data_IF_183291559082
#
_entry.id   IF_183291559082
#
_cell.length_a   1.000
_cell.length_b   1.000
_cell.length_c   1.000
_cell.angle_alpha   90.00
_cell.angle_beta   90.00
_cell.angle_gamma   90.00
#
_symmetry.space_group_name_H-M   'P 1'
#
loop_
_entity.id
_entity.type
_entity.pdbx_description
1 polymer ?
#
# COMPACT_ATOMS: atom_id res chain seq x y z
N UNK A 1 -13.30 0.42 -27.42
CA UNK A 1 -13.69 1.46 -26.47
C UNK A 1 -14.08 0.98 -25.20
N UNK A 2 -15.04 -0.18 -24.93
CA UNK A 2 -15.83 -0.23 -24.02
C UNK A 2 -14.77 -0.73 -22.86
N UNK A 3 -13.94 -2.09 -22.98
CA UNK A 3 -12.64 -2.33 -22.06
C UNK A 3 -11.81 -1.35 -21.76
N UNK A 4 -11.50 -0.46 -22.45
CA UNK A 4 -10.72 0.99 -22.19
C UNK A 4 -10.72 1.29 -20.84
N UNK A 5 -12.73 1.60 -21.00
CA UNK A 5 -12.83 2.96 -19.67
C UNK A 5 -13.05 1.94 -18.20
N UNK A 6 -13.81 0.75 -18.96
CA UNK A 6 -13.28 -0.12 -17.60
C UNK A 6 -11.61 -0.48 -16.98
N UNK A 7 -10.45 -0.99 -17.81
CA UNK A 7 -9.74 -0.80 -17.27
C UNK A 7 -9.32 0.52 -16.64
N UNK A 8 -9.34 2.09 -17.18
CA UNK A 8 -9.08 3.16 -16.84
C UNK A 8 -9.80 3.38 -15.22
N UNK A 9 -11.27 2.90 -15.43
CA UNK A 9 -11.24 2.91 -13.83
C UNK A 9 -10.87 2.10 -12.84
N UNK A 10 -10.64 0.87 -12.84
CA UNK A 10 -9.66 0.31 -12.49
C UNK A 10 -8.20 0.55 -12.33
N UNK A 11 -8.02 1.58 -12.91
CA UNK A 11 -6.72 2.04 -12.45
C UNK A 11 -6.73 3.26 -11.81
N UNK A 12 -7.66 3.83 -11.96
CA UNK A 12 -8.08 5.34 -10.97
C UNK A 12 -8.95 4.73 -9.51
N UNK A 13 -9.01 3.41 -9.64
CA UNK A 13 -9.20 2.77 -8.14
C UNK A 13 -8.23 2.14 -7.54
N UNK A 14 -6.77 2.08 -8.06
CA UNK A 14 -5.71 1.84 -7.83
C UNK A 14 -5.01 3.11 -7.36
N UNK A 15 -5.01 4.45 -8.44
CA UNK A 15 -4.70 5.76 -7.51
C UNK A 15 -5.37 5.87 -6.43
N UNK A 16 -6.63 5.84 -6.04
CA UNK A 16 -7.59 6.11 -4.85
C UNK A 16 -7.22 5.41 -3.67
N UNK A 17 -6.30 3.87 -4.02
CA UNK A 17 -6.17 3.31 -2.78
C UNK A 17 -4.80 3.51 -2.03
N UNK A 18 -3.86 3.98 -3.21
CA UNK A 18 -2.70 4.86 -3.27
C UNK A 18 -2.79 6.31 -2.21
N UNK A 19 -3.69 6.93 -2.55
CA UNK A 19 -3.97 8.05 -2.09
C UNK A 19 -4.47 7.57 -0.30
N UNK A 20 -5.35 6.77 0.05
CA UNK A 20 -5.68 6.21 1.25
C UNK A 20 -4.69 5.63 2.16
N UNK A 21 -3.34 5.04 1.05
CA UNK A 21 -2.33 4.69 1.94
C UNK A 21 -1.48 5.01 2.60
N UNK A 22 -1.22 6.30 1.90
CA UNK A 22 0.28 6.74 1.39
C UNK A 22 -0.18 8.81 2.14
N UNK A 23 -1.50 8.70 2.05
CA UNK A 23 -1.24 10.89 2.27
C UNK A 23 -1.61 10.45 4.02
N UNK A 24 -1.99 9.72 4.72
CA UNK A 24 -2.24 10.25 6.09
C UNK A 24 -0.45 10.27 7.15
N UNK A 25 0.40 8.64 6.38
CA UNK A 25 1.59 8.83 6.77
C UNK A 25 2.74 10.06 6.61
N UNK A 26 2.31 11.06 5.68
CA UNK A 26 2.94 12.12 4.85
C UNK A 26 3.20 13.33 6.05
N UNK A 27 1.41 13.23 6.99
CA UNK A 27 1.37 14.20 7.84
C UNK A 27 1.72 13.27 9.80
N UNK A 28 2.81 12.25 9.94
CA UNK A 28 2.59 11.59 11.19
C UNK A 28 3.00 13.11 12.41
N UNK A 29 4.65 13.43 11.56
CA UNK A 29 4.96 14.58 12.49
C UNK A 29 3.36 15.83 12.92
N UNK A 30 2.81 15.88 11.41
CA UNK A 30 2.03 17.30 11.79
C UNK A 30 0.86 16.51 12.32
N UNK A 31 0.32 15.73 12.85
CA UNK A 31 -0.50 15.22 13.81
C UNK A 31 0.16 15.04 15.27
N UNK A 32 1.37 14.27 15.06
CA UNK A 32 2.35 14.55 16.39
C UNK A 32 2.28 16.10 16.63
N UNK A 33 2.69 17.25 16.39
CA UNK A 33 2.50 18.53 16.97
C UNK A 33 1.63 19.28 16.89
N UNK A 34 0.52 18.83 15.95
CA UNK A 34 -0.98 19.76 16.29
C UNK A 34 -1.91 19.09 17.17
N UNK A 35 -1.89 17.85 17.65
CA UNK A 35 -2.47 17.02 18.13
C UNK A 35 -2.09 16.76 19.30
N UNK A 36 -0.89 16.67 19.81
CA UNK A 36 -0.03 15.29 20.69
C UNK A 36 0.09 14.36 20.76
N UNK A 37 -0.22 13.77 19.78
CA UNK A 37 -0.21 12.32 19.04
C UNK A 37 0.92 11.58 19.17
N UNK A 38 0.76 10.38 20.02
CA UNK A 38 2.74 9.67 20.59
C UNK A 38 2.62 8.73 18.99
N UNK A 39 4.17 8.80 18.53
CA UNK A 39 4.48 7.95 17.60
C UNK A 39 4.15 6.52 17.50
N UNK A 40 3.46 6.23 18.79
CA UNK A 40 2.80 4.94 19.17
C UNK A 40 1.26 4.58 18.52
N UNK A 41 1.01 5.91 18.89
CA UNK A 41 -0.66 5.56 17.87
C UNK A 41 -0.35 6.08 16.88
N UNK A 42 0.04 6.74 16.05
CA UNK A 42 0.61 7.09 15.04
C UNK A 42 0.90 5.54 13.95
N UNK A 43 1.69 4.75 14.86
CA UNK A 43 2.10 3.31 14.24
C UNK A 43 0.68 2.84 14.47
N UNK A 44 -0.11 2.75 15.62
CA UNK A 44 -1.54 1.76 15.23
C UNK A 44 -2.25 2.39 14.64
N UNK A 45 -2.87 4.02 14.33
CA UNK A 45 -3.49 3.89 12.75
C UNK A 45 -3.15 3.44 11.91
N UNK A 46 -1.44 2.83 11.59
CA UNK A 46 -0.97 2.50 10.49
C UNK A 46 -1.80 0.92 10.10
N UNK A 47 -1.31 0.19 11.49
CA UNK A 47 -1.81 -0.79 11.96
C UNK A 47 -3.68 -0.93 11.92
N UNK A 48 -3.93 -0.57 12.19
CA UNK A 48 -5.39 -0.27 11.69
C UNK A 48 -5.81 -0.49 10.59
N UNK A 49 -5.53 0.56 9.72
CA UNK A 49 -5.50 0.69 8.14
C UNK A 49 -5.51 -0.68 7.60
N UNK A 50 -4.80 -1.57 7.69
CA UNK A 50 -4.10 -2.65 7.44
C UNK A 50 -4.53 -3.50 8.18
N UNK A 51 -5.17 -3.33 8.77
CA UNK A 51 -5.94 -4.63 10.34
C UNK A 51 -7.47 -4.89 9.48
N UNK A 52 -7.77 -3.41 9.38
CA UNK A 52 -8.98 -3.55 8.72
C UNK A 52 -9.26 -4.01 6.91
N UNK A 53 -8.03 -3.67 6.38
CA UNK A 53 -7.77 -4.22 4.75
C UNK A 53 -7.93 -5.86 4.79
N UNK A 54 -7.21 -6.37 5.53
CA UNK A 54 -7.23 -7.57 5.67
C UNK A 54 -8.45 -8.60 6.23
N UNK A 55 -9.35 -7.73 7.13
CA UNK A 55 -10.51 -8.02 7.46
C UNK A 55 -11.59 -8.22 6.51
N UNK A 56 -11.01 -6.98 5.46
CA UNK A 56 -11.96 -6.60 4.32
C UNK A 56 -11.82 -7.67 2.99
N UNK A 57 -10.57 -8.28 2.87
CA UNK A 57 -9.93 -9.38 2.20
C UNK A 57 -10.38 -10.54 2.40
N UNK A 58 -10.29 -10.89 3.60
CA UNK A 58 -10.88 -12.49 4.75
C UNK A 58 -12.51 -12.44 4.35
N UNK A 59 -13.44 -10.95 4.36
CA UNK A 59 -14.12 -11.14 4.45
C UNK A 59 -14.97 -11.02 3.13
N UNK A 60 -14.56 -10.47 2.35
CA UNK A 60 -15.05 -9.73 0.91
C UNK A 60 -15.28 -11.06 -0.15
N UNK A 61 -15.38 -12.63 -0.25
CA UNK A 61 -15.72 -13.39 -0.97
C UNK A 61 -16.95 -13.54 -0.35
N UNK A 62 -17.16 -13.23 0.98
CA UNK A 62 -19.09 -13.70 1.53
C UNK A 62 -20.13 -12.70 1.04
N UNK A 63 -19.52 -11.53 0.87
CA UNK A 63 -20.54 -10.88 0.48
C UNK A 63 -20.53 -9.90 -1.16
N UNK A 64 -19.20 -10.10 -1.67
CA UNK A 64 -18.84 -9.58 -3.34
C UNK A 64 -19.68 -10.50 -4.15
N UNK A 65 -19.76 -11.65 -4.07
CA UNK A 65 -20.39 -13.16 -4.54
C UNK A 65 -21.81 -12.64 -4.92
N UNK A 66 -22.53 -11.87 -3.75
CA UNK A 66 -23.55 -11.45 -3.72
C UNK A 66 -24.46 -10.31 -4.33
N UNK A 67 -23.76 -9.29 -3.56
CA UNK A 67 -23.66 -8.27 -4.47
C UNK A 67 -23.33 -7.93 -5.53
N UNK A 68 -22.36 -8.43 -6.25
CA UNK A 68 -21.43 -8.73 -7.36
C UNK A 68 -20.28 -7.42 -7.36
N UNK A 69 -19.47 -7.57 -8.36
CA UNK A 69 -18.28 -6.34 -8.04
C UNK A 69 -18.61 -4.83 -8.62
N UNK A 70 -19.50 -4.80 -9.21
CA UNK A 70 -19.72 -3.16 -9.22
C UNK A 70 -20.50 -2.03 -8.21
N UNK A 71 -21.52 -2.80 -7.59
CA UNK A 71 -22.02 -2.65 -6.31
C UNK A 71 -20.80 -2.24 -5.29
N UNK A 72 -20.02 -3.11 -5.39
CA UNK A 72 -18.78 -3.53 -4.10
C UNK A 72 -17.56 -2.35 -4.93
N UNK A 73 -17.34 -1.95 -5.95
CA UNK A 73 -16.57 -1.24 -6.14
C UNK A 73 -16.85 0.25 -6.30
N UNK A 74 -18.27 0.44 -6.44
CA UNK A 74 -18.97 1.88 -6.01
C UNK A 74 -18.74 2.25 -4.59
N UNK A 75 -19.40 0.95 -3.80
CA UNK A 75 -19.11 1.37 -2.39
C UNK A 75 -17.65 1.54 -2.02
N UNK A 76 -16.86 0.50 -2.46
CA UNK A 76 -15.72 0.89 -2.37
C UNK A 76 -14.79 2.61 -2.10
N UNK A 77 -15.03 2.95 -3.82
CA UNK A 77 -15.16 4.62 -4.20
C UNK A 77 -15.79 5.06 -3.05
N UNK A 78 -17.12 5.09 -2.33
CA UNK A 78 -17.57 5.90 -1.29
C UNK A 78 -17.37 6.15 -0.10
N UNK A 79 -16.90 4.66 0.35
CA UNK A 79 -16.00 4.89 1.47
C UNK A 79 -14.67 5.45 1.38
N UNK A 80 -13.45 5.47 0.63
CA UNK A 80 -12.61 6.05 0.39
C UNK A 80 -12.79 7.82 0.23
N UNK A 81 -13.88 8.26 0.00
CA UNK A 81 -14.13 9.47 -0.45
C UNK A 81 -14.65 9.81 1.15
N UNK A 82 -15.76 9.12 1.89
CA UNK A 82 -16.09 9.49 3.06
C UNK A 82 -14.77 9.55 3.87
N UNK A 83 -14.27 8.53 4.11
CA UNK A 83 -13.17 8.31 5.28
C UNK A 83 -11.85 9.33 4.97
N UNK A 84 -11.46 10.20 3.36
CA UNK A 84 -10.79 11.13 3.64
C UNK A 84 -11.73 12.40 4.36
N UNK A 85 -12.32 12.86 4.08
CA UNK A 85 -13.63 14.01 4.63
C UNK A 85 -13.57 13.70 5.72
N UNK A 86 -14.04 12.23 6.38
CA UNK A 86 -13.79 11.99 7.74
C UNK A 86 -12.18 12.40 8.52
N UNK A 87 -11.39 12.79 7.84
CA UNK A 87 -9.83 12.83 8.26
C UNK A 87 -10.06 14.43 8.63
N UNK A 88 -10.77 15.62 7.91
CA UNK A 88 -11.04 16.87 8.42
C UNK A 88 -12.10 16.95 9.39
N UNK A 89 -13.07 16.19 9.23
CA UNK A 89 -14.59 16.49 9.88
C UNK A 89 -14.26 15.95 11.31
N UNK A 90 -14.34 14.54 11.52
CA UNK A 90 -14.00 13.71 13.12
C UNK A 90 -13.02 14.39 13.38
N UNK A 91 -12.02 14.56 13.30
CA UNK A 91 -10.75 15.21 14.19
C UNK A 91 -11.13 16.53 14.87
N UNK A 92 -12.24 17.20 13.84
CA UNK A 92 -12.91 18.27 15.25
C UNK A 92 -14.17 17.83 15.48
N UNK A 93 -14.86 17.09 15.14
CA UNK A 93 -16.26 16.42 16.07
C UNK A 93 -15.88 15.73 16.96
N UNK A 94 -15.04 15.27 17.16
CA UNK A 94 -14.35 14.34 18.61
C UNK A 94 -13.84 15.30 19.36
N UNK A 95 -13.78 14.85 21.03
CA UNK A 95 -13.43 15.35 22.04
C UNK A 95 -11.91 14.75 21.87
N UNK A 96 -11.43 13.76 21.55
CA UNK A 96 -10.30 13.37 21.34
C UNK A 96 -9.62 13.12 20.13
N UNK A 97 -9.09 14.12 19.44
CA UNK A 97 -8.84 13.93 17.31
C UNK A 97 -7.89 12.48 17.13
N UNK A 98 -7.35 12.12 18.02
CA UNK A 98 -6.63 11.02 17.45
C UNK A 98 -8.44 9.85 17.21
N UNK A 99 -9.24 9.84 18.19
CA UNK A 99 -10.78 8.97 18.26
C UNK A 99 -11.20 9.11 16.50
N UNK A 100 -11.53 10.62 16.44
CA UNK A 100 -11.80 10.74 14.72
C UNK A 100 -10.70 10.82 13.78
N UNK A 101 -9.43 10.53 13.76
CA UNK A 101 -8.60 9.42 12.79
C UNK A 101 -9.00 7.94 12.88
N UNK A 102 -8.95 7.56 13.95
CA UNK A 102 -9.00 5.92 13.70
C UNK A 102 -10.42 5.71 13.43
N UNK A 103 -11.61 6.55 13.29
CA UNK A 103 -12.82 6.18 12.82
C UNK A 103 -12.76 6.29 10.91
N UNK A 104 -11.79 7.35 10.28
CA UNK A 104 -11.47 8.20 9.31
C UNK A 104 -10.73 6.67 8.58
N UNK A 105 -9.71 6.37 10.08
CA UNK A 105 -8.67 5.08 9.20
C UNK A 105 -9.48 4.21 8.69
N UNK A 106 -10.59 3.87 10.15
CA UNK A 106 -11.27 2.36 9.44
C UNK A 106 -11.97 2.63 8.16
N UNK A 107 -13.04 4.03 8.12
CA UNK A 107 -13.80 3.91 6.77
C UNK A 107 -13.53 3.86 5.23
N UNK A 108 -12.07 4.35 5.29
CA UNK A 108 -11.44 4.51 3.85
C UNK A 108 -10.57 2.94 3.95
N UNK A 109 -10.18 2.44 4.91
CA UNK A 109 -9.67 1.12 5.08
C UNK A 109 -10.39 0.13 4.34
N UNK A 110 -11.32 0.01 4.57
CA UNK A 110 -12.86 -0.59 4.37
C UNK A 110 -12.87 -0.53 2.29
N UNK A 111 -12.66 0.72 2.16
CA UNK A 111 -12.73 1.39 0.60
C UNK A 111 -11.27 0.86 0.40
N UNK A 112 -10.00 0.92 0.43
CA UNK A 112 -8.93 0.54 0.32
C UNK A 112 -8.88 -1.11 -0.12
N UNK A 113 -9.36 -2.23 0.99
CA UNK A 113 -9.09 -3.14 0.65
C UNK A 113 -10.46 -3.67 -0.63
N UNK A 114 -11.49 -3.01 -0.46
CA UNK A 114 -12.30 -3.51 -1.39
C UNK A 114 -11.18 -3.41 -3.12
N UNK A 115 -11.17 -1.93 -3.17
CA UNK A 115 -10.16 -1.65 -4.30
C UNK A 115 -9.34 -2.98 -4.53
N UNK A 116 -8.37 -3.43 -3.99
CA UNK A 116 -7.27 -4.16 -3.97
C UNK A 116 -8.16 -5.85 -4.49
N UNK A 117 -8.75 -5.75 -3.62
CA UNK A 117 -9.70 -7.25 -3.95
C UNK A 117 -10.11 -7.51 -5.41
N UNK A 118 -10.86 -6.64 -5.85
CA UNK A 118 -12.02 -6.33 -6.88
C UNK A 118 -10.84 -5.63 -7.98
N UNK A 119 -10.28 -5.12 -7.96
CA UNK A 119 -9.51 -4.62 -9.47
C UNK A 119 -8.81 -5.93 -10.41
N UNK A 120 -8.39 -6.84 -9.58
CA UNK A 120 -7.63 -7.46 -10.12
C UNK A 120 -8.73 -8.63 -10.92
N UNK A 121 -9.55 -9.12 -10.61
CA UNK A 121 -10.18 -10.03 -11.14
C UNK A 121 -11.27 -9.43 -12.13
N UNK A 122 -11.64 -8.22 -12.06
CA UNK A 122 -12.04 -7.36 -13.38
C UNK A 122 -10.90 -7.13 -14.26
N UNK A 123 -9.62 -6.82 -14.34
CA UNK A 123 -9.09 -7.09 -15.12
C UNK A 123 -8.51 -8.30 -16.04
N UNK A 124 -8.71 -9.29 -15.03
CA UNK A 124 -8.16 -10.54 -15.40
C UNK A 124 -9.60 -11.10 -16.34
N UNK A 125 -10.90 -10.71 -16.03
CA UNK A 125 -11.69 -10.83 -16.43
C UNK A 125 -12.21 -9.86 -18.56
N UNK A 126 -11.35 -8.86 -18.40
CA UNK A 126 -11.10 -8.14 -19.53
C UNK A 126 -10.31 -8.79 -20.65
N UNK A 127 -10.77 -8.66 -22.01
CA UNK A 127 -9.99 -9.61 -23.41
C UNK A 127 -8.19 -8.63 -23.59
N UNK A 128 -7.52 -9.63 -23.14
CA UNK A 128 -6.11 -9.07 -23.29
C UNK A 128 -5.47 -10.66 -23.43
N UNK A 129 -4.11 -9.95 -24.73
CA UNK A 129 -3.14 -10.74 -25.14
C UNK A 129 -1.78 -11.74 -24.16
N UNK A 130 -1.73 -10.43 -23.52
CA UNK A 130 -0.73 -11.16 -22.25
C UNK A 130 -1.48 -10.50 -20.67
N UNK A 131 -2.57 -11.31 -20.23
CA UNK A 131 -2.93 -11.02 -18.94
C UNK A 131 -1.65 -10.62 -17.63
N UNK A 132 -0.67 -11.03 -17.88
CA UNK A 132 0.64 -10.60 -17.24
C UNK A 132 0.95 -9.34 -17.26
N UNK A 133 1.44 -8.83 -18.32
CA UNK A 133 1.54 -7.65 -18.80
C UNK A 133 0.46 -6.20 -18.20
N UNK A 134 -0.71 -6.89 -18.20
CA UNK A 134 -2.11 -6.16 -17.86
C UNK A 134 -2.04 -6.17 -16.35
N UNK A 135 -2.23 -6.91 -15.84
CA UNK A 135 -2.20 -7.14 -14.42
C UNK A 135 -0.75 -6.19 -13.74
N UNK A 136 0.47 -6.30 -14.31
CA UNK A 136 1.15 -5.81 -14.08
C UNK A 136 0.99 -3.77 -14.19
N UNK A 137 1.24 -3.74 -15.49
CA UNK A 137 0.54 -2.33 -15.49
C UNK A 137 -0.55 -1.36 -14.67
N UNK A 138 -1.66 -2.69 -14.69
CA UNK A 138 -2.69 -2.50 -13.34
C UNK A 138 -2.06 -2.06 -12.02
N UNK A 139 -0.78 -2.38 -11.92
CA UNK A 139 -0.50 -2.34 -10.16
C UNK A 139 0.34 -1.11 -10.55
N UNK A 140 0.73 -0.86 -11.66
CA UNK A 140 2.00 0.44 -11.51
C UNK A 140 0.85 1.78 -11.65
N UNK A 141 -0.57 1.73 -11.67
CA UNK A 141 -1.22 2.70 -10.95
C UNK A 141 -1.08 3.05 -9.56
N UNK A 142 -0.92 1.96 -8.52
CA UNK A 142 -0.73 2.10 -7.17
C UNK A 142 0.32 3.36 -7.02
N UNK A 143 1.51 2.36 -7.61
CA UNK A 143 3.29 3.16 -7.39
C UNK A 143 2.75 5.06 -8.19
N UNK A 144 2.59 4.83 -9.25
CA UNK A 144 1.87 6.50 -9.63
C UNK A 144 1.17 7.37 -9.15
N UNK A 145 0.46 6.62 -8.39
CA UNK A 145 -0.85 7.06 -7.57
C UNK A 145 -0.11 7.63 -5.90
N UNK A 146 1.08 6.68 -5.74
CA UNK A 146 1.84 6.79 -4.30
C UNK A 146 2.95 8.39 -4.98
N UNK A 147 3.36 8.38 -5.88
CA UNK A 147 4.11 9.47 -6.55
C UNK A 147 3.54 10.45 -6.76
N UNK A 148 2.30 10.50 -6.90
CA UNK A 148 1.41 11.59 -7.03
C UNK A 148 1.26 12.04 -5.93
N UNK A 149 0.90 11.13 -5.07
CA UNK A 149 0.14 11.92 -3.40
C UNK A 149 1.51 12.39 -3.16
N UNK A 150 2.49 11.82 -2.81
CA UNK A 150 3.70 12.29 -2.12
C UNK A 150 3.74 13.62 -2.75
N UNK A 151 3.92 13.78 -4.04
CA UNK A 151 4.46 15.23 -4.94
C UNK A 151 3.60 16.19 -4.93
N UNK A 152 2.41 16.10 -4.90
CA UNK A 152 1.23 16.99 -5.08
C UNK A 152 0.85 17.55 -3.79
N UNK A 153 0.77 16.51 -2.53
CA UNK A 153 1.38 17.26 -1.17
C UNK A 153 1.79 18.13 -1.02
N UNK A 154 3.16 17.21 -0.94
CA UNK A 154 4.66 17.97 -0.29
C UNK A 154 4.35 19.44 -1.48
N UNK A 155 4.42 19.42 -2.55
CA UNK A 155 3.94 20.98 -3.47
C UNK A 155 2.77 22.17 -2.44
N UNK A 156 1.71 21.32 -2.26
CA UNK A 156 0.45 22.41 -1.65
C UNK A 156 1.35 22.54 -0.48
N UNK A 157 1.60 21.47 0.10
CA UNK A 157 2.50 21.90 2.31
C UNK A 157 3.40 22.94 1.57
N UNK A 158 4.74 22.66 0.84
CA UNK A 158 5.36 24.06 0.62
C UNK A 158 4.72 25.78 0.32
N UNK A 159 3.90 25.55 -1.01
CA UNK A 159 3.05 26.72 -0.85
C UNK A 159 2.12 27.38 0.25
N UNK A 160 1.25 26.26 0.91
CA UNK A 160 0.10 26.86 1.73
C UNK A 160 0.51 26.44 3.35
N UNK A 161 1.79 26.11 3.48
CA UNK A 161 1.94 25.23 4.77
C UNK A 161 1.20 24.09 5.48
N UNK A 162 1.61 23.48 6.38
CA UNK A 162 1.45 22.38 6.66
C UNK A 162 0.24 22.13 8.01
N UNK A 163 0.20 23.54 8.18
CA UNK A 163 -1.15 23.82 8.86
C UNK A 163 -2.60 22.70 7.85
N UNK A 164 -2.36 23.52 7.03
CA UNK A 164 -3.63 23.35 5.71
C UNK A 164 -4.14 21.97 5.35
N UNK A 165 -3.29 20.75 5.80
CA UNK A 165 -3.63 19.43 5.52
C UNK A 165 -4.82 19.04 5.10
N UNK A 166 -6.01 19.75 6.21
CA UNK A 166 -7.30 19.37 6.03
C UNK A 166 -8.11 19.51 4.43
N UNK A 167 -7.44 20.98 3.85
CA UNK A 167 -7.56 21.61 2.78
C UNK A 167 -7.07 19.97 1.54
N UNK A 168 -6.14 19.50 2.03
CA UNK A 168 -5.39 19.12 0.96
C UNK A 168 -5.85 17.47 1.43
N UNK A 169 -6.86 17.19 1.88
CA UNK A 169 -7.43 15.71 2.55
C UNK A 169 -8.58 16.52 2.25
N UNK A 170 -9.43 17.24 1.88
CA UNK A 170 -10.64 17.69 0.98
C UNK A 170 -10.42 17.38 -0.37
N UNK A 171 -9.01 17.65 -1.19
CA UNK A 171 -8.77 18.11 -2.19
C UNK A 171 -8.37 16.24 -2.63
N UNK A 172 -8.14 15.57 -2.41
CA UNK A 172 -7.73 14.02 -2.41
C UNK A 172 -9.24 12.99 -2.73
N UNK A 173 -10.53 14.40 -1.93
CA UNK A 173 -12.02 13.26 -2.17
C UNK A 173 -12.56 13.51 -3.78
N UNK A 174 -12.50 14.42 -4.40
CA UNK A 174 -13.23 14.38 -5.63
C UNK A 174 -12.50 13.27 -6.28
N UNK A 175 -11.25 12.50 -6.41
CA UNK A 175 -11.11 11.80 -6.81
C UNK A 175 -11.68 10.30 -7.47
N UNK A 176 -11.88 9.78 -5.77
CA UNK A 176 -12.55 8.36 -5.80
C UNK A 176 -14.88 8.95 -6.12
N UNK A 177 -14.56 10.32 -5.45
CA UNK A 177 -15.90 10.42 -6.28
C UNK A 177 -16.16 10.22 -7.26
N UNK A 178 -15.30 11.22 -8.70
CA UNK A 178 -15.52 11.09 -9.99
C UNK A 178 -15.35 9.58 -10.17
N UNK A 179 -14.45 8.68 -9.65
CA UNK A 179 -14.65 7.14 -9.73
C UNK A 179 -15.42 6.61 -9.76
N UNK A 180 -16.07 6.80 -8.88
CA UNK A 180 -18.03 6.10 -8.27
C UNK A 180 -18.64 6.45 -9.50
N UNK A 181 -18.63 7.79 -9.98
CA UNK A 181 -19.90 8.05 -11.03
C UNK A 181 -19.08 7.45 -12.29
N UNK A 182 -18.35 6.97 -12.76
CA UNK A 182 -17.56 6.25 -13.32
C UNK A 182 -18.35 4.90 -13.24
N UNK A 183 -18.00 4.18 -12.42
CA UNK A 183 -18.73 3.03 -12.23
C UNK A 183 -19.93 2.93 -12.21
N UNK A 184 -20.83 3.76 -12.11
CA UNK A 184 -22.11 3.96 -11.82
C UNK A 184 -22.53 3.78 -13.44
N UNK A 185 -22.21 4.74 -14.80
CA UNK A 185 -22.20 4.96 -15.94
C UNK A 185 -21.22 3.54 -16.76
N UNK A 186 -20.78 2.96 -16.38
CA UNK A 186 -20.08 1.51 -16.51
C UNK A 186 -21.13 0.58 -16.62
N UNK A 187 -21.01 -0.33 -17.72
CA UNK A 187 -21.80 -1.87 -17.15
C UNK A 187 -20.78 -2.74 -17.08
N UNK A 188 -20.98 -3.99 -16.19
CA UNK A 188 -19.92 -4.71 -16.11
C UNK A 188 -19.72 -5.97 -17.18
N UNK A 189 -18.13 -5.83 -17.44
CA UNK A 189 -18.10 -7.20 -18.07
C UNK A 189 -18.96 -8.19 -17.75
N UNK A 190 -19.33 -9.29 -18.73
CA UNK A 190 -19.55 -10.46 -18.10
C UNK A 190 -18.52 -10.99 -17.10
N UNK A 191 -18.07 -10.60 -16.43
CA UNK A 191 -17.26 -11.48 -15.53
C UNK A 191 -18.50 -12.70 -15.15
N UNK A 192 -18.23 -13.88 -15.16
CA UNK A 192 -18.91 -14.88 -15.59
C UNK A 192 -18.85 -15.03 -13.69
N UNK A 193 -20.22 -14.68 -12.87
CA UNK A 193 -20.37 -15.13 -12.32
C UNK A 193 -19.71 -16.37 -11.45
N UNK A 194 -18.87 -16.79 -11.25
CA UNK A 194 -18.35 -18.30 -11.05
C UNK A 194 -18.86 -18.66 -10.15
N UNK A 195 -20.53 -18.99 -9.76
CA UNK A 195 -21.14 -19.58 -9.21
C UNK A 195 -20.39 -21.25 -9.36
N UNK A 196 -19.48 -20.99 -8.66
CA UNK A 196 -18.93 -22.29 -8.17
C UNK A 196 -17.14 -22.21 -8.42
N UNK A 197 -16.64 -20.77 -7.78
CA UNK A 197 -15.22 -20.37 -7.62
C UNK A 197 -14.66 -22.00 -6.44
N UNK A 198 -13.65 -22.38 -6.75
CA UNK A 198 -12.45 -23.00 -6.26
C UNK A 198 -12.92 -22.32 -4.26
N UNK A 199 -13.40 -23.21 -3.44
CA UNK A 199 -13.76 -22.82 -2.40
C UNK A 199 -12.58 -22.80 -1.31
N UNK A 200 -12.36 -21.96 -0.63
CA UNK A 200 -11.02 -21.54 0.60
C UNK A 200 -9.72 -23.06 0.90
N UNK A 201 -10.89 -24.10 1.55
CA UNK A 201 -10.44 -25.29 1.93
C UNK A 201 -9.82 -25.90 0.49
N UNK A 202 -10.67 -26.04 -0.55
CA UNK A 202 -10.02 -26.89 -1.83
C UNK A 202 -8.16 -26.41 -2.58
N UNK A 203 -8.53 -24.74 -2.48
CA UNK A 203 -7.42 -23.79 -2.46
C UNK A 203 -5.96 -24.07 -2.00
N UNK A 204 -6.51 -24.38 -0.55
CA UNK A 204 -5.86 -24.34 0.82
C UNK A 204 -5.14 -25.94 0.55
N UNK A 205 -5.89 -26.96 -0.15
CA UNK A 205 -5.08 -28.08 -0.17
C UNK A 205 -4.15 -28.24 -0.82
N UNK A 206 -4.00 -27.44 -2.35
CA UNK A 206 -2.97 -27.35 -2.96
C UNK A 206 -1.76 -26.80 -2.67
N UNK A 207 -0.78 -27.44 -2.77
CA UNK A 207 0.60 -27.41 -2.30
C UNK A 207 1.03 -25.90 -3.23
N UNK A 208 0.41 -25.73 -4.10
CA UNK A 208 0.65 -24.82 -5.47
C UNK A 208 0.49 -23.30 -4.70
N UNK A 209 -0.80 -23.24 -4.11
CA UNK A 209 -1.21 -22.15 -3.44
C UNK A 209 -0.96 -22.30 -2.29
N UNK A 210 -0.35 -22.46 -1.70
CA UNK A 210 0.80 -22.20 -0.28
C UNK A 210 1.77 -21.23 -0.97
N UNK A 211 2.77 -22.19 -1.94
CA UNK A 211 4.15 -21.38 -2.74
C UNK A 211 2.98 -19.88 -3.19
N UNK A 212 2.50 -19.47 -3.81
CA UNK A 212 2.13 -18.53 -3.89
C UNK A 212 1.96 -17.53 -2.95
N UNK A 213 0.88 -18.26 -1.74
CA UNK A 213 1.14 -17.70 -0.48
C UNK A 213 1.80 -17.13 0.26
N UNK A 214 2.80 -17.27 -0.08
CA UNK A 214 4.22 -17.24 0.55
C UNK A 214 5.03 -16.22 -0.28
N UNK A 215 5.12 -16.06 -1.58
CA UNK A 215 5.61 -15.57 -2.04
C UNK A 215 4.97 -14.12 -1.82
N UNK A 216 3.45 -13.84 -2.51
CA UNK A 216 2.55 -12.58 -1.59
C UNK A 216 3.09 -12.20 -0.32
N UNK A 217 2.98 -12.57 0.46
CA UNK A 217 3.44 -12.59 1.77
C UNK A 217 5.13 -11.87 1.33
N UNK A 218 5.53 -12.70 1.31
CA UNK A 218 7.39 -12.25 0.98
C UNK A 218 7.20 -10.95 0.19
N UNK A 219 6.64 -10.70 -1.01
CA UNK A 219 6.50 -9.47 -1.69
C UNK A 219 6.02 -8.46 -1.11
N UNK A 220 4.95 -8.29 0.10
CA UNK A 220 4.68 -7.37 0.96
C UNK A 220 5.11 -6.80 2.20
N UNK A 221 5.87 -8.15 2.74
CA UNK A 221 6.93 -7.82 3.64
C UNK A 221 8.05 -6.76 3.05
N UNK A 222 8.57 -7.39 1.55
CA UNK A 222 9.97 -6.48 1.31
C UNK A 222 9.30 -5.29 1.08
N UNK A 223 8.30 -5.23 0.40
CA UNK A 223 7.31 -3.52 -0.27
C UNK A 223 7.54 -2.57 1.13
N UNK A 224 6.92 -3.21 1.88
CA UNK A 224 6.94 -2.26 3.06
C UNK A 224 7.44 -1.97 3.79
N UNK A 225 8.30 -2.78 4.02
CA UNK A 225 9.63 -3.09 5.07
C UNK A 225 10.50 -1.86 4.62
N UNK A 226 10.86 -1.82 3.07
CA UNK A 226 11.65 -0.72 3.28
C UNK A 226 10.74 0.93 2.95
N UNK A 227 9.60 0.51 2.48
CA UNK A 227 9.24 1.60 1.75
C UNK A 227 8.87 2.61 3.26
N UNK A 228 8.10 1.95 3.83
CA UNK A 228 7.63 2.48 5.33
C UNK A 228 8.96 3.56 6.30
N UNK A 229 10.19 2.89 5.79
CA UNK A 229 10.99 3.21 6.64
C UNK A 229 12.41 4.82 5.88
N UNK A 230 11.81 4.87 4.51
CA UNK A 230 12.72 5.47 3.61
C UNK A 230 12.92 7.07 4.20
N UNK A 231 11.66 7.73 4.58
CA UNK A 231 12.17 8.97 4.80
C UNK A 231 12.48 8.89 6.25
N UNK A 232 12.30 8.03 7.25
CA UNK A 232 12.58 8.05 8.52
C UNK A 232 14.32 7.66 8.12
N UNK A 233 14.82 7.01 7.34
CA UNK A 233 16.30 6.91 6.87
C UNK A 233 16.73 7.93 6.37
N UNK A 234 16.22 8.53 5.27
CA UNK A 234 16.90 9.91 4.78
C UNK A 234 17.16 10.95 5.91
N UNK A 235 16.01 11.23 6.84
CA UNK A 235 16.03 12.30 7.36
C UNK A 235 16.81 12.03 8.84
N UNK A 236 17.15 10.61 9.55
CA UNK A 236 18.09 10.61 10.53
C UNK A 236 19.42 10.06 10.18
N UNK A 237 20.01 9.86 9.15
CA UNK A 237 20.98 9.37 8.40
C UNK A 237 21.74 10.46 7.98
N UNK A 238 20.56 11.48 6.42
CA UNK A 238 21.37 11.82 6.08
C UNK A 238 21.07 13.36 6.44
N UNK A 239 20.47 13.70 7.71
CA UNK A 239 20.25 15.31 7.91
C UNK A 239 19.53 16.08 7.29
N UNK A 240 19.02 15.30 6.16
CA UNK A 240 18.30 16.43 5.02
C UNK A 240 16.84 16.76 5.82
N UNK A 241 16.16 17.75 4.86
CA UNK A 241 15.07 18.31 5.11
C UNK A 241 13.95 17.12 4.91
N UNK A 242 13.15 17.41 5.59
CA UNK A 242 11.78 16.36 5.54
C UNK A 242 10.98 16.27 4.01
N UNK A 243 11.31 17.25 3.76
CA UNK A 243 10.78 17.31 2.04
C UNK A 243 11.97 16.46 1.42
N UNK A 244 13.17 17.05 1.30
CA UNK A 244 14.01 15.79 0.68
C UNK A 244 14.24 14.42 0.84
N UNK A 245 13.70 14.23 2.25
CA UNK A 245 13.42 12.59 2.89
C UNK A 245 12.79 12.11 1.83
N UNK A 246 11.14 13.16 1.95
CA UNK A 246 10.25 12.24 1.22
C UNK A 246 10.32 12.12 -0.03
N UNK A 247 10.97 12.57 -0.68
CA UNK A 247 10.95 12.51 -2.42
C UNK A 247 12.19 11.74 -3.14
N UNK A 248 13.45 11.40 -1.97
CA UNK A 248 14.39 11.08 -1.96
C UNK A 248 14.07 9.19 -1.65
N UNK A 249 13.76 8.99 -0.49
CA UNK A 249 12.99 7.80 0.27
C UNK A 249 11.57 7.03 -0.47
N UNK A 250 10.70 7.54 0.11
CA UNK A 250 9.94 7.03 -0.49
C UNK A 250 8.95 7.23 -1.99
N UNK A 251 9.19 8.28 -2.14
CA UNK A 251 9.15 9.05 -3.69
C UNK A 251 10.17 8.14 -4.35
N UNK A 252 11.11 8.24 -4.29
CA UNK A 252 12.29 7.35 -5.16
C UNK A 252 11.69 6.29 -5.29
N UNK A 253 11.82 5.58 -4.08
CA UNK A 253 11.14 3.66 -4.04
C UNK A 253 10.05 3.48 -4.64
N UNK A 254 8.78 4.41 -4.92
CA UNK A 254 7.64 4.36 -5.59
C UNK A 254 7.85 4.57 -6.77
N UNK A 255 8.31 5.23 -7.40
CA UNK A 255 9.25 5.59 -8.75
C UNK A 255 9.33 5.00 -9.66
N UNK A 256 10.55 4.05 -8.89
CA UNK A 256 11.50 2.95 -9.41
C UNK A 256 10.38 1.45 -9.39
N UNK A 257 9.16 1.62 -8.31
CA UNK A 257 8.56 0.34 -8.11
C UNK A 257 7.84 0.64 -9.85
N UNK A 258 7.20 1.75 -9.84
CA UNK A 258 6.40 2.12 -10.71
C UNK A 258 7.02 1.60 -12.50
N UNK A 259 8.11 2.24 -12.47
CA UNK A 259 8.83 1.99 -13.60
C UNK A 259 8.74 1.07 -14.01
N UNK A 260 9.60 -0.30 -12.65
CA UNK A 260 9.36 -1.73 -13.27
C UNK A 260 8.42 -2.67 -13.75
N UNK A 261 7.48 -2.22 -13.12
CA UNK A 261 6.13 -2.74 -13.40
C UNK A 261 5.61 -1.61 -14.62
N UNK A 262 5.57 -1.03 -15.01
CA UNK A 262 5.67 -0.54 -16.42
C UNK A 262 6.32 -0.36 -17.57
N UNK A 263 7.65 -1.14 -17.43
CA UNK A 263 8.40 -1.65 -18.42
C UNK A 263 8.22 -3.45 -18.33
N UNK A 264 8.03 -3.88 -17.35
CA UNK A 264 7.62 -5.32 -17.61
C UNK A 264 5.80 -5.23 -18.15
N UNK A 265 5.00 -4.62 -18.04
CA UNK A 265 4.08 -3.99 -18.80
C UNK A 265 3.84 -3.73 -19.95
N UNK A 266 4.55 -3.17 -20.57
CA UNK A 266 5.04 -2.70 -21.87
C UNK A 266 6.08 -3.67 -22.73
N UNK A 267 7.07 -4.33 -22.11
CA UNK A 267 7.80 -5.43 -22.52
C UNK A 267 8.31 -6.94 -22.52
N UNK A 268 7.25 -7.01 -21.03
CA UNK A 268 7.40 -8.21 -20.90
C UNK A 268 7.12 -9.34 -21.61
N UNK A 269 6.39 -9.33 -22.86
CA UNK A 269 5.36 -10.41 -23.61
C UNK A 269 6.36 -11.56 -23.54
N UNK A 270 7.66 -10.98 -24.25
CA UNK A 270 8.82 -12.03 -24.38
C UNK A 270 9.53 -12.95 -23.29
N UNK A 271 9.17 -12.32 -22.06
CA UNK A 271 10.07 -12.47 -21.03
C UNK A 271 9.32 -13.44 -20.19
N UNK A 272 10.35 -14.55 -19.50
CA UNK A 272 9.64 -15.65 -18.82
C UNK A 272 9.22 -15.45 -17.20
N UNK A 273 7.94 -14.65 -16.71
CA UNK A 273 7.97 -14.20 -15.60
C UNK A 273 8.46 -14.96 -14.32
N UNK A 274 8.62 -16.39 -14.15
CA UNK A 274 9.02 -16.96 -13.37
C UNK A 274 10.51 -16.76 -13.28
N UNK A 275 11.17 -16.74 -14.11
CA UNK A 275 12.80 -16.27 -14.19
C UNK A 275 12.53 -14.60 -14.02
N UNK A 276 12.17 -13.83 -14.07
CA UNK A 276 11.81 -12.04 -14.08
C UNK A 276 11.87 -12.18 -12.72
N UNK A 277 10.44 -12.81 -11.54
CA UNK A 277 10.64 -12.69 -10.53
C UNK A 277 11.92 -13.54 -9.79
N UNK A 278 12.45 -14.69 -10.21
CA UNK A 278 13.66 -14.74 -9.31
C UNK A 278 14.79 -14.39 -9.38
N UNK A 279 14.82 -13.34 -10.53
CA UNK A 279 16.06 -12.10 -10.16
C UNK A 279 15.62 -11.16 -9.94
N UNK A 280 14.27 -10.57 -9.84
CA UNK A 280 14.14 -9.64 -8.95
C UNK A 280 13.97 -10.15 -7.74
N UNK A 281 13.72 -11.32 -6.86
CA UNK A 281 14.08 -11.43 -5.56
C UNK A 281 15.41 -11.27 -5.46
N UNK A 282 16.98 -11.96 -5.90
CA UNK A 282 17.74 -11.85 -5.38
C UNK A 282 18.25 -10.48 -5.60
N UNK A 283 17.87 -9.75 -6.64
CA UNK A 283 18.20 -7.96 -6.50
C UNK A 283 17.08 -7.31 -5.07
N UNK A 284 16.84 -8.03 -4.65
CA UNK A 284 15.75 -7.70 -3.27
C UNK A 284 17.00 -7.77 -2.60
N UNK A 285 17.06 -9.02 -2.38
CA UNK A 285 18.42 -9.77 -1.57
C UNK A 285 19.42 -8.65 -1.49
N UNK A 286 20.00 -8.40 -2.50
CA UNK A 286 20.97 -7.67 -2.82
C UNK A 286 20.70 -6.13 -2.35
N UNK A 287 19.80 -5.31 -2.75
CA UNK A 287 19.23 -3.82 -2.21
C UNK A 287 18.83 -3.95 -0.80
N UNK A 288 18.44 -4.80 -0.14
CA UNK A 288 18.51 -5.14 1.32
C UNK A 288 19.93 -5.06 1.77
N UNK A 289 20.59 -5.91 1.82
CA UNK A 289 21.98 -5.68 1.96
C UNK A 289 22.64 -4.76 1.73
N UNK A 290 22.65 -4.31 0.48
CA UNK A 290 23.38 -2.75 0.09
C UNK A 290 22.60 -1.54 1.42
N UNK A 291 21.34 -1.29 1.58
CA UNK A 291 20.90 -0.80 2.72
C UNK A 291 21.43 -0.86 3.82
N UNK A 292 21.65 -2.25 4.28
CA UNK A 292 21.30 -2.72 5.73
C UNK A 292 23.10 -2.60 6.14
N UNK A 293 24.04 -2.68 5.10
CA UNK A 293 25.45 -3.11 5.80
C UNK A 293 25.90 -1.68 4.82
N UNK A 294 25.59 -0.55 4.36
CA UNK A 294 26.50 0.46 3.91
C UNK A 294 26.26 1.65 5.43
N UNK A 295 27.68 2.12 5.44
CA UNK A 295 27.81 3.25 6.20
C UNK A 295 27.67 4.50 5.64
N UNK A 296 27.83 4.42 4.21
CA UNK A 296 26.92 5.76 3.34
C UNK A 296 25.43 6.07 3.22
N UNK A 297 25.18 7.13 3.95
CA UNK A 297 23.60 7.71 3.36
C UNK A 297 23.23 7.06 2.52
N UNK A 298 23.68 7.64 1.17
CA UNK A 298 23.83 7.70 -0.16
C UNK A 298 23.66 6.51 -0.41
N UNK A 299 24.72 5.56 -0.47
CA UNK A 299 24.38 4.08 -0.90
C UNK A 299 23.21 3.48 -0.25
N UNK A 300 22.61 3.94 1.02
CA UNK A 300 21.51 3.32 1.47
C UNK A 300 20.05 3.84 0.86
N UNK A 301 19.85 4.68 0.51
CA UNK A 301 18.73 5.78 -0.44
C UNK A 301 19.26 4.67 -1.85
N UNK A 302 20.30 4.57 -2.46
CA UNK A 302 20.47 3.95 -3.66
C UNK A 302 19.97 2.53 -3.60
N UNK A 303 20.08 1.48 -2.29
CA UNK A 303 19.37 0.66 -2.23
C UNK A 303 17.88 0.83 -1.99
N UNK A 304 17.68 1.55 -1.39
CA UNK A 304 16.32 1.68 -1.13
C UNK A 304 15.38 2.15 -2.43
N UNK A 305 16.05 2.66 -3.21
CA UNK A 305 15.64 2.44 -5.03
C UNK A 305 15.41 1.14 -5.69
N UNK A 306 16.93 0.75 -5.53
CA UNK A 306 17.08 -0.22 -6.31
C UNK A 306 15.91 -1.77 -5.60
N UNK A 307 15.63 -1.73 -4.22
CA UNK A 307 14.53 -2.83 -3.53
C UNK A 307 13.01 -2.08 -4.26
N UNK A 308 12.89 -0.84 -4.60
CA UNK A 308 11.42 -0.25 -4.97
C UNK A 308 11.49 -0.84 -6.28
N UNK A 309 12.98 -0.87 -7.37
CA UNK A 309 12.59 -1.58 -8.73
C UNK A 309 12.61 -2.93 -8.87
N UNK A 310 13.36 -3.94 -7.33
CA UNK A 310 13.41 -5.28 -7.57
C UNK A 310 12.11 -5.72 -7.16
N UNK A 311 11.32 -5.12 -6.32
CA UNK A 311 10.20 -5.89 -5.64
C UNK A 311 8.95 -5.36 -6.60
N UNK A 312 9.15 -4.47 -7.45
CA UNK A 312 8.08 -4.02 -8.25
C UNK A 312 6.78 -5.11 -8.68
N UNK A 313 7.58 -5.78 -9.33
CA UNK A 313 6.61 -7.04 -10.32
C UNK A 313 6.91 -7.85 -9.41
N UNK A 314 6.92 -8.56 -8.09
CA UNK A 314 6.35 -9.34 -7.32
C UNK A 314 5.13 -9.61 -7.05
N UNK A 315 4.30 -8.79 -6.31
CA UNK A 315 3.47 -8.56 -6.17
C UNK A 315 2.23 -8.93 -7.56
N UNK A 316 2.01 -8.12 -8.52
CA UNK A 316 1.60 -8.80 -10.03
C UNK A 316 1.43 -9.81 -10.19
N UNK A 317 3.16 -10.31 -10.35
CA UNK A 317 3.89 -11.37 -10.68
C UNK A 317 2.62 -12.65 -10.13
N UNK A 318 2.99 -12.82 -8.59
CA UNK A 318 2.40 -13.83 -7.91
C UNK A 318 0.67 -13.83 -8.40
N UNK A 319 0.04 -12.97 -8.40
CA UNK A 319 -1.21 -12.86 -8.77
C UNK A 319 -1.76 -13.22 -10.39
N UNK A 320 -0.65 -13.00 -11.16
CA UNK A 320 -0.84 -13.35 -12.74
C UNK A 320 -0.27 -14.81 -12.57
N UNK A 321 1.07 -15.42 -11.87
CA UNK A 321 1.20 -17.02 -11.98
C UNK A 321 -0.34 -17.81 -10.94
N UNK A 322 -0.68 -17.05 -9.81
CA UNK A 322 -1.97 -17.74 -9.56
C UNK A 322 -2.94 -17.48 -10.57
N UNK A 323 -3.27 -16.84 -11.39
CA UNK A 323 -4.61 -16.93 -12.00
C UNK A 323 -4.50 -17.69 -13.31
N UNK A 324 -2.99 -17.62 -13.99
CA UNK A 324 -2.68 -18.73 -14.72
C UNK A 324 -2.82 -20.07 -14.33
N UNK A 325 -2.09 -20.38 -13.24
CA UNK A 325 -1.82 -21.61 -12.46
C UNK A 325 -3.32 -22.51 -12.26
N UNK A 326 -4.10 -21.67 -11.54
CA UNK A 326 -5.11 -21.40 -10.96
C UNK A 326 -6.52 -21.63 -11.58
N UNK A 327 -6.89 -22.49 -12.76
CA UNK A 327 -7.96 -21.86 -13.08
C UNK A 327 -9.17 -22.31 -12.15
N UNK A 328 -10.51 -21.31 -12.60
CA UNK A 328 -11.29 -21.12 -11.00
C UNK A 328 -11.14 -21.51 -9.92
N UNK A 329 -9.77 -20.16 -9.84
CA UNK A 329 -9.65 -19.93 -8.07
C UNK A 329 -10.83 -18.57 -8.13
N UNK A 330 -11.50 -17.67 -8.65
CA UNK A 330 -12.31 -17.28 -8.24
C UNK A 330 -12.24 -16.06 -7.49
N UNK A 331 -13.15 -15.30 -7.06
CA UNK A 331 -12.98 -14.10 -6.20
C UNK A 331 -12.30 -14.67 -4.78
N UNK A 332 -12.21 -15.73 -4.31
CA UNK A 332 -11.56 -16.25 -3.08
C UNK A 332 -9.86 -16.64 -3.10
N UNK A 333 -9.81 -16.77 -4.56
CA UNK A 333 -8.32 -16.73 -4.73
C UNK A 333 -7.83 -15.30 -4.38
N UNK A 334 -8.29 -14.68 -5.38
CA UNK A 334 -7.45 -13.36 -5.45
C UNK A 334 -7.56 -12.77 -4.16
N UNK A 335 -8.45 -12.81 -3.06
CA UNK A 335 -8.51 -12.35 -1.52
C UNK A 335 -7.71 -12.99 -0.58
N UNK A 336 -7.33 -14.69 -0.67
CA UNK A 336 -6.67 -15.15 0.11
C UNK A 336 -5.00 -14.35 -0.27
N UNK A 337 -4.90 -14.17 -1.63
CA UNK A 337 -3.77 -13.81 -1.92
C UNK A 337 -3.36 -12.23 -1.07
N UNK A 338 -4.43 -11.33 -1.59
CA UNK A 338 -4.37 -9.98 -1.21
C UNK A 338 -4.16 -9.96 0.32
N UNK A 339 -4.88 -10.87 1.11
CA UNK A 339 -4.58 -11.28 2.69
C UNK A 339 -3.32 -11.71 2.83
N UNK A 340 -2.74 -12.46 2.33
CA UNK A 340 -1.26 -13.24 2.37
C UNK A 340 -0.34 -12.10 2.40
N UNK A 341 -0.03 -10.86 1.27
CA UNK A 341 0.30 -9.81 0.83
C UNK A 341 0.28 -8.68 2.02
N UNK A 342 -1.00 -8.53 2.37
CA UNK A 342 -1.25 -7.57 3.76
C UNK A 342 -0.62 -8.31 5.16
N UNK A 343 -0.72 -9.59 5.17
CA UNK A 343 -0.02 -9.94 6.10
C UNK A 343 1.37 -9.67 6.37
N UNK A 344 2.06 -9.67 5.01
CA UNK A 344 3.43 -9.49 4.74
C UNK A 344 3.60 -8.17 5.08
N UNK A 345 2.88 -6.89 4.84
CA UNK A 345 2.80 -5.79 5.31
C UNK A 345 3.06 -5.27 6.04
N UNK A 346 2.22 -6.51 6.95
CA UNK A 346 1.77 -6.19 8.65
C UNK A 346 3.10 -6.78 9.39
N UNK A 347 3.95 -7.31 8.79
CA UNK A 347 5.27 -8.33 9.58
C UNK A 347 6.28 -7.34 9.10
N UNK A 348 6.22 -7.20 7.86
CA UNK A 348 7.12 -6.17 7.58
C UNK A 348 7.43 -5.05 8.55
N UNK A 349 6.77 -4.77 9.12
CA UNK A 349 6.83 -3.70 10.19
C UNK A 349 7.46 -3.91 11.35
N UNK A 350 7.57 -4.68 11.71
CA UNK A 350 8.28 -5.10 13.24
C UNK A 350 9.59 -5.03 13.04
N UNK A 351 10.46 -4.31 13.84
CA UNK A 351 11.79 -3.42 13.75
C UNK A 351 12.87 -4.50 12.88
N UNK A 352 12.87 -4.99 11.78
CA UNK A 352 14.45 -5.21 11.11
C UNK A 352 15.09 -4.34 11.59
N UNK A 353 15.05 -3.10 11.63
CA UNK A 353 16.08 -1.60 11.72
C UNK A 353 17.37 -2.29 11.99
N UNK A 354 18.12 -2.39 10.69
CA UNK A 354 19.17 -2.29 10.90
C UNK A 354 19.88 -1.51 12.05
N UNK A 355 20.23 -1.70 13.35
CA UNK A 355 21.40 -0.81 14.22
C UNK A 355 21.94 0.66 13.86
N UNK A 356 22.13 1.29 12.85
CA UNK A 356 22.12 2.01 11.90
C UNK A 356 21.50 3.17 12.08
N UNK A 357 20.21 2.70 12.31
CA UNK A 357 18.94 3.84 12.33
C UNK A 357 18.26 4.03 13.20
N UNK A 358 18.82 3.55 14.72
CA UNK A 358 19.05 4.02 15.75
C UNK A 358 20.57 4.65 16.40
N UNK A 359 20.64 5.63 16.47
CA UNK A 359 22.08 5.92 17.37
C UNK A 359 21.79 5.71 18.56
N UNK A 360 23.22 5.09 19.53
CA UNK A 360 23.16 4.75 20.65
C UNK A 360 23.02 5.06 21.48
N UNK A 361 22.83 6.80 21.34
CA UNK A 361 22.64 8.12 22.50
C UNK A 361 21.11 7.76 22.90
N UNK A 362 20.10 7.11 22.19
CA UNK A 362 18.59 7.14 22.47
C UNK A 362 18.17 6.22 23.86
N UNK A 363 19.33 5.18 23.97
CA UNK A 363 19.17 3.67 25.15
C UNK A 363 19.56 3.94 26.47
N UNK A 364 20.05 5.39 26.74
CA UNK A 364 20.84 5.96 27.72
C UNK A 364 20.34 6.86 28.93
N UNK A 365 19.07 7.58 28.60
CA UNK A 365 18.74 8.47 29.29
C UNK A 365 17.21 8.00 30.04
N UNK A 366 16.99 6.88 29.79
CA UNK A 366 15.67 7.19 31.00
C UNK A 366 15.84 5.93 31.77
N UNK A 367 17.04 5.37 32.28
CA UNK A 367 17.62 4.82 33.32
C UNK A 367 18.02 5.82 34.46
N UNK A 368 18.42 7.12 34.52
CA UNK A 368 18.75 7.96 35.38
C UNK A 368 18.14 8.74 36.22
N UNK A 369 16.64 8.64 36.49
CA UNK A 369 16.29 9.36 37.08
C UNK A 369 15.45 8.74 38.40
N UNK A 370 15.66 7.75 38.79
CA UNK A 370 14.87 7.24 39.86
C UNK A 370 15.95 6.44 41.33
N UNK A 371 17.61 7.40 41.06
CA UNK A 371 17.63 7.56 42.35
C UNK A 371 18.33 8.62 42.97
N UNK A 372 17.64 9.92 43.27
CA UNK A 372 17.89 10.59 44.27
C UNK A 372 16.70 10.80 45.19
N UNK A 373 15.96 10.51 45.81
CA UNK A 373 15.47 10.75 47.07
C UNK A 373 15.37 9.85 48.11
N UNK A 374 16.48 9.80 48.86
CA UNK A 374 16.59 9.59 50.20
C UNK A 374 18.33 10.31 51.25
N UNK A 375 17.87 11.39 52.20
CA UNK A 375 18.72 11.17 52.92
C UNK A 375 18.79 12.53 52.92
N UNK A 376 18.22 13.70 53.61
CA UNK A 376 18.97 14.11 54.83
C UNK A 376 17.83 15.55 55.43
N UNK A 377 17.77 14.72 56.58
CA UNK A 377 17.42 15.51 57.99
C UNK A 377 16.38 16.71 57.92
#
# INVERSE_FOLDING_TARGET
MYYRRIKLACYLGLVTQAIVNNFLPLLFLTMQRSFGISLEQLSLLVSVNFGVQLLTDLTSPLYVDRLGYWPSMKLAQLLSAAGLLGLCLFTELFERPFAGLLVSVGIYAVGGGLLEVLVSPIIEACPSDNKGAEMSLLHSFYCWGHVGVVLVSTAFFAIFGLENWRIMACLWAPLPVYNFFNFHRLTPPAIAAQTGGTGAAQLLRKGLFWRLLVMMLCAGAAEQGMSQWASAFAEASLGVSKTVGDLLGPCGFATMMGLSRALYGRFGAGLDLRRYMSVSSLLCVAAYLLAALTSTPWLGLAGCMLCGLSVGVMWPGSVSLAAGSLKNGGTTMFALLALAGDLGCSVGRTPFMPRAICPPSAATTTTCASKSRTFST
#
